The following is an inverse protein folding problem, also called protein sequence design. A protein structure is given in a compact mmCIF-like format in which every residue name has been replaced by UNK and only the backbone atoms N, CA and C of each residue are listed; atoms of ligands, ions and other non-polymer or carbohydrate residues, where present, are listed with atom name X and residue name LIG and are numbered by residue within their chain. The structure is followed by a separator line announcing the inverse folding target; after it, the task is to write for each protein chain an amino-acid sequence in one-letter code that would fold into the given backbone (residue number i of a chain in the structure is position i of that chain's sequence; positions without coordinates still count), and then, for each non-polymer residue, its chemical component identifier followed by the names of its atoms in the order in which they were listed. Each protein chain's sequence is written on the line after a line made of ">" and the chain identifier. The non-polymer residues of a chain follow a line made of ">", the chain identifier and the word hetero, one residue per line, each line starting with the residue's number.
data_IF_361533298622
#
_entry.id   IF_361533298622
#
_cell.length_a   1.000
_cell.length_b   1.000
_cell.length_c   1.000
_cell.angle_alpha   90.00
_cell.angle_beta   90.00
_cell.angle_gamma   90.00
#
_symmetry.space_group_name_H-M   'P 1'
#
loop_
_entity.id
_entity.type
_entity.pdbx_description
1 polymer ?
#
# COMPACT_ATOMS: atom_id res chain seq x y z
N UNK A 1 -17.87 -8.66 -5.07
CA UNK A 1 -17.19 -8.46 -4.01
C UNK A 1 -17.21 -7.27 -3.29
N UNK A 2 -17.18 -6.65 -1.68
CA UNK A 2 -17.23 -5.20 -1.49
C UNK A 2 -16.14 -5.14 -0.24
N UNK A 3 -15.16 -4.30 -0.08
CA UNK A 3 -14.80 -4.03 0.85
C UNK A 3 -15.17 -3.38 1.85
N UNK A 4 -16.19 -4.01 3.08
CA UNK A 4 -16.73 -3.64 4.00
C UNK A 4 -16.76 -2.96 5.49
N UNK A 5 -15.46 -3.12 4.90
CA UNK A 5 -14.52 -1.90 6.19
C UNK A 5 -13.02 -2.15 6.28
N UNK A 6 -12.84 -1.15 6.96
CA UNK A 6 -11.50 -0.86 6.49
C UNK A 6 -10.37 -0.64 8.04
N UNK A 7 -9.08 -0.83 8.20
CA UNK A 7 -8.50 -0.65 10.06
C UNK A 7 -7.11 -0.34 9.31
N UNK A 8 -6.89 0.75 10.08
CA UNK A 8 -5.08 1.62 9.88
C UNK A 8 -5.09 1.77 11.19
N UNK A 9 -3.74 1.28 11.33
CA UNK A 9 -2.82 1.19 12.65
C UNK A 9 -1.70 2.15 12.40
N UNK A 10 -0.96 3.24 13.51
CA UNK A 10 -0.29 4.10 12.94
C UNK A 10 0.15 4.51 14.05
N UNK A 11 1.73 4.22 14.05
CA UNK A 11 2.88 3.95 15.16
C UNK A 11 2.57 5.62 15.51
N UNK A 12 3.12 5.93 17.15
CA UNK A 12 2.52 7.48 17.56
C UNK A 12 3.61 8.12 17.50
N UNK A 13 4.92 8.10 17.10
CA UNK A 13 6.45 8.39 16.72
C UNK A 13 5.99 8.84 15.42
N UNK A 14 6.72 10.47 15.10
CA UNK A 14 6.68 10.64 14.14
C UNK A 14 8.09 11.71 13.90
N UNK A 15 8.68 11.01 12.50
CA UNK A 15 10.02 11.61 11.89
C UNK A 15 9.45 12.91 11.16
N UNK A 16 9.73 14.08 11.55
CA UNK A 16 9.68 15.63 10.98
C UNK A 16 10.53 15.64 9.64
N UNK A 17 10.16 16.45 8.43
CA UNK A 17 10.88 16.73 7.58
C UNK A 17 12.55 17.63 8.15
N UNK A 18 12.39 18.33 9.08
CA UNK A 18 13.44 19.20 9.37
C UNK A 18 14.83 17.64 10.25
N UNK A 19 14.29 16.88 10.94
CA UNK A 19 14.98 15.15 11.24
C UNK A 19 15.47 14.65 9.74
N UNK A 20 14.56 14.48 8.74
CA UNK A 20 15.14 13.84 7.22
C UNK A 20 15.76 14.66 6.42
N UNK A 21 15.76 16.49 6.64
CA UNK A 21 16.52 17.38 6.30
C UNK A 21 18.42 16.92 6.46
N UNK A 22 18.59 16.94 8.20
CA UNK A 22 19.16 16.82 9.39
C UNK A 22 20.11 14.96 8.78
N UNK A 23 19.53 14.39 8.96
CA UNK A 23 19.80 12.79 8.56
C UNK A 23 20.59 13.09 7.12
N UNK A 24 19.81 13.20 6.20
CA UNK A 24 20.53 13.43 4.61
C UNK A 24 21.16 14.60 3.83
N UNK A 25 21.87 15.56 5.34
CA UNK A 25 22.10 16.76 4.67
C UNK A 25 21.65 17.45 3.34
N UNK A 26 20.06 17.82 3.54
CA UNK A 26 19.97 18.38 2.76
C UNK A 26 18.84 19.51 3.58
N UNK A 27 18.30 20.28 2.15
CA UNK A 27 17.88 21.50 2.51
C UNK A 27 16.17 21.73 2.80
N UNK A 28 15.78 21.64 3.67
CA UNK A 28 14.46 21.35 4.43
C UNK A 28 13.60 21.67 3.35
N UNK A 29 13.71 22.45 2.11
CA UNK A 29 12.69 23.16 1.27
C UNK A 29 12.46 21.85 0.05
N UNK A 30 13.87 21.33 -0.17
CA UNK A 30 14.19 19.96 -0.18
C UNK A 30 13.62 18.64 -0.38
N UNK A 31 13.40 18.54 1.05
CA UNK A 31 12.34 17.26 1.89
C UNK A 31 10.93 17.92 1.80
N UNK A 32 10.45 19.33 1.75
CA UNK A 32 9.10 19.55 1.69
C UNK A 32 8.68 19.48 0.41
N UNK A 33 9.07 20.65 -0.22
CA UNK A 33 8.74 20.75 -1.71
C UNK A 33 8.92 19.74 -2.86
N UNK A 34 10.21 19.20 -3.02
CA UNK A 34 10.20 18.05 -4.19
C UNK A 34 10.19 16.75 -3.66
N UNK A 35 10.55 16.01 -2.19
CA UNK A 35 10.36 14.87 -1.84
C UNK A 35 8.76 14.78 -1.53
N UNK A 36 8.12 16.12 -0.99
CA UNK A 36 6.66 16.41 -0.78
C UNK A 36 6.03 15.15 0.48
N UNK A 37 7.30 15.63 1.99
CA UNK A 37 7.57 15.19 3.02
C UNK A 37 7.16 15.64 4.11
N UNK A 38 5.84 16.63 4.66
CA UNK A 38 6.24 16.95 5.82
C UNK A 38 6.55 15.74 7.63
N UNK A 39 6.10 15.16 7.33
CA UNK A 39 6.32 14.19 8.54
C UNK A 39 6.02 12.85 8.48
N UNK A 40 6.28 11.74 9.24
CA UNK A 40 5.89 10.09 8.67
C UNK A 40 5.91 9.36 9.87
N UNK A 41 5.04 8.48 10.20
CA UNK A 41 5.01 7.74 11.47
C UNK A 41 6.45 7.03 11.50
N UNK A 42 7.12 6.38 12.38
CA UNK A 42 8.38 5.92 12.55
C UNK A 42 7.70 5.00 13.33
N UNK A 43 8.37 2.86 13.50
CA UNK A 43 7.99 2.40 14.75
C UNK A 43 8.69 2.28 16.15
N UNK A 44 8.16 2.31 17.23
CA UNK A 44 8.36 1.93 18.40
C UNK A 44 8.64 0.73 18.59
N UNK A 45 9.67 0.09 19.43
CA UNK A 45 9.94 -1.24 19.77
C UNK A 45 8.80 -2.34 19.67
N UNK A 46 7.37 -2.03 20.23
CA UNK A 46 6.56 -2.90 19.69
C UNK A 46 5.72 -3.32 18.32
N UNK A 47 6.17 -1.82 17.97
CA UNK A 47 5.36 -1.70 16.06
C UNK A 47 5.77 -2.81 15.04
N UNK A 48 5.80 -4.20 14.96
CA UNK A 48 6.62 -5.15 14.51
C UNK A 48 5.33 -5.26 13.44
N UNK A 49 5.92 -5.49 11.86
CA UNK A 49 5.00 -5.68 10.87
C UNK A 49 3.49 -6.45 11.12
N UNK A 50 3.71 -7.97 11.98
CA UNK A 50 2.56 -8.63 11.66
C UNK A 50 1.64 -8.12 12.93
N UNK A 51 2.25 -7.59 14.17
CA UNK A 51 1.67 -6.86 15.23
C UNK A 51 0.67 -5.87 14.80
N UNK A 52 1.18 -5.00 14.34
CA UNK A 52 0.68 -3.88 13.14
C UNK A 52 -0.64 -4.41 12.29
N UNK A 53 -0.70 -5.39 12.03
CA UNK A 53 -1.83 -5.79 11.13
C UNK A 53 -2.83 -6.24 11.69
N UNK A 54 -2.49 -6.98 13.11
CA UNK A 54 -3.24 -7.87 13.78
C UNK A 54 -3.83 -6.07 14.74
N UNK A 55 -3.20 -5.40 14.56
CA UNK A 55 -4.29 -3.97 15.63
C UNK A 55 -5.55 -3.35 14.30
N UNK A 56 -4.85 -3.35 13.07
CA UNK A 56 -5.37 -2.92 11.83
C UNK A 56 -6.54 -3.53 11.36
N UNK A 57 -6.46 -5.18 11.60
CA UNK A 57 -7.12 -6.17 11.24
C UNK A 57 -8.92 -6.02 12.73
N UNK A 58 -8.60 -5.77 13.73
CA UNK A 58 -9.32 -5.59 15.13
C UNK A 58 -10.21 -4.37 14.45
N UNK A 59 -9.29 -3.54 14.14
CA UNK A 59 -10.26 -2.08 13.53
C UNK A 59 -11.29 -2.65 12.29
N UNK A 60 -10.79 -3.36 11.55
CA UNK A 60 -11.88 -3.76 10.23
C UNK A 60 -12.61 -4.69 10.61
N UNK A 61 -12.55 -5.59 11.91
CA UNK A 61 -13.53 -6.69 12.15
C UNK A 61 -14.73 -5.84 13.37
N UNK A 62 -14.26 -5.17 13.69
CA UNK A 62 -15.06 -4.01 14.36
C UNK A 62 -15.81 -3.39 13.93
N UNK A 63 -15.38 -2.24 12.89
CA UNK A 63 -15.64 -1.33 12.10
C UNK A 63 -16.94 -2.25 11.04
N UNK A 64 -16.84 -3.20 10.78
CA UNK A 64 -17.78 -4.29 10.04
C UNK A 64 -18.99 -4.71 11.16
N UNK A 65 -18.74 -5.00 12.65
CA UNK A 65 -19.49 -5.77 13.33
C UNK A 65 -19.21 -7.30 12.89
N UNK A 66 -18.35 -8.04 13.22
CA UNK A 66 -18.48 -9.50 12.17
C UNK A 66 -17.35 -9.72 13.45
N UNK A 67 -17.07 -10.77 13.91
CA UNK A 67 -16.12 -11.69 14.42
C UNK A 67 -15.23 -12.14 13.72
N UNK A 68 -13.91 -12.67 14.28
CA UNK A 68 -13.38 -13.50 13.03
C UNK A 68 -13.17 -14.93 12.88
N UNK A 69 -14.65 -15.79 13.34
CA UNK A 69 -15.07 -17.21 13.08
C UNK A 69 -16.12 -17.15 12.14
N UNK A 70 -16.03 -15.71 11.59
CA UNK A 70 -16.81 -15.42 10.60
C UNK A 70 -15.99 -16.01 9.18
N UNK A 71 -14.51 -15.42 9.48
CA UNK A 71 -13.58 -15.64 8.10
C UNK A 71 -13.46 -16.76 7.37
N UNK A 72 -13.62 -16.50 6.07
CA UNK A 72 -13.65 -17.95 5.59
C UNK A 72 -11.63 -18.00 4.94
N UNK A 73 -11.03 -16.91 4.61
CA UNK A 73 -9.79 -16.36 4.41
C UNK A 73 -8.91 -15.34 5.11
N UNK A 74 -7.35 -15.83 5.59
CA UNK A 74 -6.64 -14.54 6.08
C UNK A 74 -5.94 -14.72 4.70
N UNK A 75 -5.34 -13.39 3.73
CA UNK A 75 -4.59 -13.24 3.33
C UNK A 75 -4.02 -12.09 3.83
N UNK A 76 -2.48 -12.33 4.13
CA UNK A 76 -1.45 -11.10 4.64
C UNK A 76 -0.60 -10.82 3.81
N UNK A 77 -0.38 -9.63 3.28
CA UNK A 77 0.15 -9.06 2.65
C UNK A 77 1.24 -8.21 3.65
N UNK A 78 2.15 -8.68 4.30
CA UNK A 78 3.36 -8.10 5.09
C UNK A 78 4.36 -8.69 4.22
N UNK A 79 5.07 -7.83 3.51
CA UNK A 79 6.67 -7.73 3.17
C UNK A 79 7.48 -8.57 4.07
N UNK A 80 8.84 -8.98 3.13
CA UNK A 80 9.72 -10.01 3.89
C UNK A 80 10.49 -9.19 4.42
N UNK A 81 10.87 -8.14 4.99
CA UNK A 81 11.15 -7.10 5.98
C UNK A 81 10.23 -6.99 7.17
N UNK A 82 10.20 -8.14 7.85
CA UNK A 82 8.71 -8.64 8.89
C UNK A 82 9.39 -9.20 9.84
N UNK A 83 8.56 -9.78 11.18
CA UNK A 83 9.22 -9.91 12.63
C UNK A 83 10.51 -10.77 12.31
N UNK A 84 9.74 -11.99 11.82
CA UNK A 84 11.29 -13.28 11.42
C UNK A 84 11.01 -13.67 10.04
N UNK A 85 12.45 -14.03 9.66
CA UNK A 85 12.46 -14.46 8.63
C UNK A 85 12.56 -15.88 7.92
N UNK A 86 11.75 -16.18 7.21
CA UNK A 86 11.46 -17.83 6.66
C UNK A 86 9.74 -18.45 7.96
N UNK A 87 9.02 -17.42 7.71
CA UNK A 87 8.12 -17.26 8.54
C UNK A 87 6.70 -16.91 8.17
N UNK A 88 5.80 -17.80 7.96
CA UNK A 88 4.31 -17.29 7.04
C UNK A 88 3.64 -16.76 8.10
N UNK A 89 2.90 -15.54 7.78
CA UNK A 89 2.39 -14.40 8.19
C UNK A 89 0.76 -14.49 8.68
N UNK A 90 0.14 -15.46 7.99
CA UNK A 90 -1.35 -15.28 7.49
C UNK A 90 -1.44 -16.16 9.08
N UNK A 91 -0.87 -17.16 9.01
CA UNK A 91 -1.23 -18.63 10.42
C UNK A 91 -1.13 -17.86 11.65
N UNK A 92 -0.05 -16.61 11.66
CA UNK A 92 -0.14 -16.02 12.79
C UNK A 92 -1.14 -14.83 13.22
N UNK A 93 -1.79 -14.16 12.09
CA UNK A 93 -2.78 -13.36 12.32
C UNK A 93 -3.96 -13.84 12.86
N UNK A 94 -3.75 -15.10 11.72
CA UNK A 94 -5.48 -15.82 11.88
C UNK A 94 -5.21 -16.41 13.81
N UNK A 95 -4.70 -16.94 14.03
CA UNK A 95 -4.04 -17.63 15.73
C UNK A 95 -4.77 -15.62 16.34
N UNK A 96 -3.58 -14.99 16.35
CA UNK A 96 -3.79 -13.38 17.07
C UNK A 96 -5.27 -13.19 17.22
N UNK A 97 -5.87 -13.22 16.06
CA UNK A 97 -7.51 -13.03 16.05
C UNK A 97 -8.77 -13.60 16.34
N UNK A 98 -8.20 -14.87 16.39
CA UNK A 98 -9.37 -16.22 17.19
C UNK A 98 -9.69 -16.41 16.17
N UNK A 99 -9.06 -16.31 14.53
CA UNK A 99 -10.19 -17.00 13.17
C UNK A 99 -9.26 -18.46 12.92
N UNK A 100 -9.51 -19.20 13.76
CA UNK A 100 -9.59 -20.88 13.90
C UNK A 100 -10.09 -21.37 12.98
N UNK A 101 -11.16 -21.50 12.29
CA UNK A 101 -11.50 -22.09 10.85
C UNK A 101 -11.03 -21.46 9.76
N UNK A 102 -10.56 -20.25 9.52
CA UNK A 102 -10.26 -19.65 8.33
C UNK A 102 -9.22 -20.46 7.47
N UNK A 103 -8.90 -20.34 6.37
CA UNK A 103 -7.82 -20.53 5.54
C UNK A 103 -6.76 -19.24 5.28
N UNK A 104 -5.02 -19.87 5.10
CA UNK A 104 -4.55 -18.41 5.48
C UNK A 104 -3.28 -18.70 3.90
N UNK A 105 -3.17 -17.40 2.98
CA UNK A 105 -1.99 -17.22 2.72
C UNK A 105 -1.22 -15.92 2.78
N UNK A 106 0.37 -16.33 2.28
CA UNK A 106 1.12 -14.93 2.23
C UNK A 106 0.90 -14.32 0.78
N UNK A 107 1.02 -13.06 0.18
CA UNK A 107 0.58 -12.69 -1.04
C UNK A 107 1.57 -10.98 -0.94
N UNK A 108 2.63 -11.26 -1.34
CA UNK A 108 3.34 -10.18 -2.09
C UNK A 108 3.69 -9.38 -3.37
N UNK A 109 3.41 -8.42 -3.80
CA UNK A 109 3.76 -7.63 -4.82
C UNK A 109 4.22 -6.11 -4.88
N UNK A 110 5.16 -6.22 -3.43
CA UNK A 110 5.68 -4.89 -3.05
C UNK A 110 4.58 -4.43 -2.18
N UNK A 111 4.79 -3.18 -2.79
CA UNK A 111 3.65 -2.00 -2.22
C UNK A 111 2.24 -2.47 -3.28
N UNK A 112 1.99 -3.01 -4.37
CA UNK A 112 0.89 -3.50 -4.97
C UNK A 112 0.15 -4.72 -4.45
N UNK A 113 0.57 -5.40 -3.17
CA UNK A 113 -0.01 -6.45 -2.40
C UNK A 113 -1.07 -6.22 -2.36
N UNK A 114 -1.63 -5.43 -1.83
CA UNK A 114 -3.45 -4.84 -1.91
C UNK A 114 -4.19 -5.10 -3.11
N UNK A 115 -3.98 -4.64 -3.94
CA UNK A 115 -5.21 -5.12 -5.46
C UNK A 115 -4.63 -6.58 -6.20
N UNK A 116 -3.13 -6.99 -5.88
CA UNK A 116 -3.27 -8.17 -5.91
C UNK A 116 -4.21 -9.33 -5.03
N UNK A 117 -3.91 -9.11 -3.34
CA UNK A 117 -4.80 -8.98 -2.67
C UNK A 117 -6.39 -9.23 -3.29
N UNK A 118 -6.37 -7.93 -3.63
CA UNK A 118 -8.07 -7.99 -4.35
C UNK A 118 -8.48 -9.13 -4.92
N UNK A 119 -7.73 -9.03 -6.31
CA UNK A 119 -7.89 -10.19 -7.45
C UNK A 119 -7.89 -11.43 -6.85
N UNK A 120 -7.19 -11.99 -6.00
CA UNK A 120 -6.89 -13.24 -5.44
C UNK A 120 -8.32 -13.34 -4.41
N UNK A 121 -8.62 -12.50 -3.92
CA UNK A 121 -10.11 -12.52 -2.82
C UNK A 121 -10.82 -12.47 -3.92
N UNK A 122 -11.32 -12.01 -5.09
CA UNK A 122 -12.29 -12.32 -5.76
C UNK A 122 -12.39 -13.54 -6.89
N UNK A 123 -11.13 -13.98 -6.83
CA UNK A 123 -10.96 -15.61 -7.38
C UNK A 123 -11.41 -16.68 -6.25
N UNK A 124 -10.92 -16.19 -5.09
CA UNK A 124 -11.67 -17.29 -3.84
C UNK A 124 -12.83 -17.26 -3.96
N UNK A 125 -13.79 -16.15 -4.18
CA UNK A 125 -15.17 -16.27 -3.40
C UNK A 125 -15.60 -16.25 -4.59
N UNK A 126 -15.75 -16.37 -6.37
CA UNK A 126 -15.84 -17.25 -7.44
C UNK A 126 -16.14 -18.64 -7.08
N UNK A 127 -14.80 -19.08 -7.06
CA UNK A 127 -14.39 -20.71 -7.41
C UNK A 127 -14.45 -21.66 -5.94
N UNK A 128 -14.18 -20.81 -4.59
CA UNK A 128 -14.36 -21.32 -3.47
C UNK A 128 -15.22 -21.13 -2.42
N UNK A 129 -16.41 -20.19 -3.23
CA UNK A 129 -17.63 -20.03 -2.34
C UNK A 129 -17.30 -18.81 -1.06
N UNK A 130 -16.23 -18.82 -1.33
CA UNK A 130 -16.26 -17.17 0.55
C UNK A 130 -16.57 -16.35 0.43
N UNK A 131 -16.85 -16.25 1.60
CA UNK A 131 -17.69 -14.98 1.79
C UNK A 131 -17.63 -14.20 3.06
N UNK A 132 -16.68 -14.29 3.44
CA UNK A 132 -15.49 -12.87 4.12
C UNK A 132 -13.84 -13.77 3.88
N UNK A 133 -13.67 -12.28 3.77
CA UNK A 133 -12.04 -12.53 3.44
C UNK A 133 -11.23 -11.35 3.87
N UNK A 134 -10.45 -11.86 5.39
CA UNK A 134 -9.74 -10.40 5.96
C UNK A 134 -8.09 -10.51 5.08
N UNK A 135 -7.95 -9.33 4.51
CA UNK A 135 -6.60 -8.83 3.96
C UNK A 135 -5.94 -7.79 4.76
N UNK A 136 -4.95 -8.42 5.27
CA UNK A 136 -4.59 -7.35 6.49
C UNK A 136 -2.60 -7.35 6.56
N UNK A 137 -2.29 -6.33 6.33
CA UNK A 137 -0.35 -6.19 6.23
C UNK A 137 -0.10 -4.85 7.12
N UNK A 138 0.91 -5.11 7.93
CA UNK A 138 1.63 -4.28 8.33
C UNK A 138 3.39 -4.07 7.11
N UNK A 139 3.86 -2.35 7.41
CA UNK A 139 5.02 -2.21 7.07
C UNK A 139 5.90 -1.48 7.82
N UNK A 140 7.05 -1.72 8.01
CA UNK A 140 8.01 -1.24 8.11
C UNK A 140 9.59 -0.70 7.44
N UNK A 141 9.23 -0.99 6.66
CA UNK A 141 10.80 -1.06 5.46
C UNK A 141 11.72 0.23 5.30
N UNK A 142 10.94 1.56 6.39
CA UNK A 142 11.72 2.88 6.98
C UNK A 142 12.70 2.37 7.61
N UNK A 143 13.07 1.02 8.38
CA UNK A 143 14.21 1.25 9.14
C UNK A 143 15.15 0.79 7.81
N UNK A 144 15.27 0.44 6.94
CA UNK A 144 15.92 0.19 5.61
C UNK A 144 16.49 1.45 4.69
N UNK A 145 16.13 2.21 5.45
CA UNK A 145 16.63 3.64 4.59
C UNK A 145 17.82 3.98 5.18
N UNK A 146 18.60 3.96 4.19
CA UNK A 146 20.24 4.89 4.33
C UNK A 146 19.96 6.42 3.80
N UNK A 147 19.74 7.37 4.49
CA UNK A 147 19.81 8.79 4.61
C UNK A 147 20.80 9.60 4.10
N UNK A 148 22.11 8.60 4.01
CA UNK A 148 23.40 9.61 3.31
C UNK A 148 23.36 8.90 1.75
N UNK A 149 22.55 8.02 0.86
CA UNK A 149 22.55 7.16 -0.18
C UNK A 149 21.99 8.46 -1.32
N UNK A 150 22.50 9.27 -1.70
CA UNK A 150 21.77 10.14 -2.72
C UNK A 150 20.86 9.60 -3.77
N UNK A 151 21.00 8.43 -4.06
CA UNK A 151 20.76 7.50 -4.87
C UNK A 151 19.36 6.77 -4.89
N UNK A 152 19.21 6.95 -3.30
CA UNK A 152 17.62 6.02 -2.61
C UNK A 152 17.24 7.33 -2.13
N UNK A 153 16.75 8.70 -2.33
CA UNK A 153 16.23 9.75 -1.78
C UNK A 153 14.31 9.82 -2.10
N UNK A 154 14.00 8.90 -3.41
CA UNK A 154 12.78 8.46 -2.99
C UNK A 154 12.35 7.18 -2.33
N UNK A 155 13.07 6.98 -1.26
CA UNK A 155 12.87 6.20 -0.08
C UNK A 155 12.33 6.94 0.83
N UNK A 156 13.44 8.20 0.99
CA UNK A 156 13.09 8.48 2.46
C UNK A 156 11.82 9.21 2.95
N UNK A 157 10.91 8.55 2.21
CA UNK A 157 9.23 8.85 2.63
C UNK A 157 8.67 7.64 3.23
N UNK A 158 10.01 6.25 3.28
CA UNK A 158 9.17 5.32 3.68
C UNK A 158 9.06 5.48 5.24
N UNK A 159 7.78 4.73 5.46
CA UNK A 159 7.21 5.38 6.76
C UNK A 159 7.10 3.27 7.82
N UNK A 160 6.30 3.69 8.36
CA UNK A 160 5.74 2.15 9.16
C UNK A 160 3.80 2.56 9.65
N UNK A 161 3.47 1.09 9.58
CA UNK A 161 1.87 1.36 9.86
C UNK A 161 1.28 -0.15 9.30
N UNK A 162 0.59 -0.36 9.98
CA UNK A 162 -0.56 -1.41 9.87
C UNK A 162 -2.00 -1.12 9.22
N UNK A 163 -2.56 -2.20 7.84
CA UNK A 163 -3.88 -1.92 7.19
C UNK A 163 -4.47 -3.21 6.93
N UNK A 164 -5.76 -3.01 7.40
CA UNK A 164 -6.57 -4.34 6.86
C UNK A 164 -7.67 -3.53 6.14
N UNK A 165 -8.18 -4.70 5.30
CA UNK A 165 -9.75 -4.64 4.56
C UNK A 165 -10.17 -5.68 4.82
N UNK A 166 -11.25 -5.87 5.43
CA UNK A 166 -12.61 -7.08 5.33
C UNK A 166 -13.22 -6.64 4.06
N UNK A 167 -13.25 -7.74 3.27
CA UNK A 167 -13.95 -7.92 2.03
C UNK A 167 -14.94 -9.26 2.36
N UNK A 168 -16.49 -8.84 1.76
CA UNK A 168 -17.47 -9.33 1.62
C UNK A 168 -17.86 -9.80 0.36
N UNK A 169 -18.51 -11.17 0.05
CA UNK A 169 -19.18 -11.42 -1.33
C UNK A 169 -20.03 -9.99 -1.50
N UNK A 170 -21.35 -9.84 -0.26
CA UNK A 170 -22.20 -8.98 -0.50
C UNK A 170 -22.47 -7.92 0.72
N UNK A 171 -23.32 -7.35 0.70
CA UNK A 171 -23.05 -5.98 1.63
C UNK A 171 -23.06 -5.05 1.31
N UNK A 172 -23.10 -3.89 2.05
CA UNK A 172 -22.81 -2.71 1.95
C UNK A 172 -21.42 -1.94 1.95
N UNK A 173 -21.03 -1.49 1.34
CA UNK A 173 -19.46 -0.83 1.14
C UNK A 173 -18.87 -0.62 0.08
N UNK A 174 -17.46 -0.59 -0.65
CA UNK A 174 -16.92 -0.38 -1.70
C UNK A 174 -17.05 -1.33 -2.68
N UNK A 175 -17.73 -1.65 -3.20
CA UNK A 175 -17.77 -2.29 -4.10
C UNK A 175 -16.78 -2.36 -5.53
N UNK A 176 -16.33 -3.61 -5.07
CA UNK A 176 -15.36 -3.26 -6.49
C UNK A 176 -15.68 -3.87 -7.66
N UNK A 177 -15.40 -3.35 -8.78
CA UNK A 177 -15.75 -3.29 -9.87
C UNK A 177 -15.21 -3.67 -11.12
N UNK A 178 -13.62 -3.57 -11.12
CA UNK A 178 -12.80 -3.72 -12.23
C UNK A 178 -11.42 -4.12 -11.25
N UNK A 179 -10.47 -4.71 -12.10
CA UNK A 179 -8.95 -4.43 -11.56
C UNK A 179 -8.12 -4.85 -12.90
N UNK A 180 -6.96 -4.00 -13.09
CA UNK A 180 -6.27 -3.98 -14.09
C UNK A 180 -4.78 -4.11 -13.59
N UNK A 181 -4.02 -5.09 -13.92
CA UNK A 181 -2.60 -5.21 -13.65
C UNK A 181 -1.68 -5.46 -14.42
N UNK A 182 -0.82 -4.43 -14.37
CA UNK A 182 0.70 -4.80 -15.21
C UNK A 182 2.27 -4.89 -14.44
N UNK A 183 3.09 -5.54 -15.29
CA UNK A 183 4.66 -5.60 -14.66
C UNK A 183 5.26 -4.84 -15.46
N UNK A 184 6.59 -4.52 -15.35
CA UNK A 184 7.67 -3.77 -15.93
C UNK A 184 8.93 -5.32 -15.21
N UNK A 185 9.26 -6.33 -16.11
CA UNK A 185 9.90 -6.79 -15.60
C UNK A 185 11.83 -6.60 -16.01
N UNK A 186 11.63 -5.80 -16.84
CA UNK A 186 13.24 -5.02 -16.90
C UNK A 186 13.60 -3.94 -15.65
N UNK A 187 13.08 -3.90 -14.84
CA UNK A 187 13.22 -3.27 -13.49
C UNK A 187 13.55 -4.49 -12.37
N UNK A 188 13.67 -5.50 -12.38
CA UNK A 188 13.36 -6.05 -11.60
C UNK A 188 14.35 -6.78 -10.76
N UNK A 189 15.97 -6.21 -10.40
CA UNK A 189 16.38 -6.33 -9.85
C UNK A 189 16.74 -4.81 -9.52
N UNK A 190 15.93 -3.45 -10.01
CA UNK A 190 16.66 -2.18 -9.34
C UNK A 190 16.60 -1.61 -8.56
N UNK A 191 15.97 -2.28 -7.59
CA UNK A 191 15.92 -2.07 -6.11
C UNK A 191 15.86 -3.21 -4.70
N UNK A 192 16.69 -3.41 -4.10
CA UNK A 192 16.71 -4.37 -3.54
C UNK A 192 17.67 -3.96 -1.70
N UNK A 193 17.92 -5.56 -0.82
CA UNK A 193 19.08 -4.96 -0.38
C UNK A 193 19.96 -6.13 -0.93
N UNK A 194 20.72 -5.94 -0.54
CA UNK A 194 21.99 -6.99 -1.74
C UNK A 194 22.71 -7.95 -0.81
N UNK A 195 22.04 -7.80 0.92
CA UNK A 195 22.58 -8.81 1.48
C UNK A 195 21.78 -9.65 2.56
N UNK A 196 22.29 -10.29 2.67
CA UNK A 196 21.17 -10.78 3.64
C UNK A 196 20.37 -12.16 2.76
N UNK A 197 20.59 -12.72 1.84
CA UNK A 197 19.35 -13.52 1.04
C UNK A 197 20.92 -14.43 0.79
N UNK A 198 20.30 -15.46 -0.21
CA UNK A 198 20.94 -16.29 -0.50
C UNK A 198 22.03 -16.45 -1.49
N UNK A 199 22.24 -15.39 -2.39
CA UNK A 199 23.38 -14.63 -3.10
C UNK A 199 24.39 -14.30 -2.09
N UNK A 200 23.91 -13.54 -0.74
CA UNK A 200 25.08 -12.49 -0.19
C UNK A 200 24.61 -12.82 0.95
N UNK A 201 25.08 -13.95 1.89
CA UNK A 201 24.24 -14.21 3.16
C UNK A 201 24.88 -12.63 4.39
N UNK A 202 24.30 -12.67 5.03
CA UNK A 202 23.92 -11.87 6.36
C UNK A 202 25.61 -11.68 7.49
N UNK A 203 27.19 -11.27 7.07
CA UNK A 203 27.61 -11.26 7.95
C UNK A 203 28.35 -10.03 8.72
N UNK A 204 29.25 -10.04 9.85
CA UNK A 204 29.39 -8.81 10.92
C UNK A 204 29.51 -7.40 9.26
N UNK A 205 30.64 -8.16 8.10
CA UNK A 205 30.91 -7.44 7.58
C UNK A 205 30.03 -6.84 6.71
N UNK A 206 28.95 -7.21 6.02
CA UNK A 206 27.94 -7.06 5.19
C UNK A 206 26.40 -6.25 6.31
N UNK A 207 26.59 -6.18 7.60
CA UNK A 207 25.89 -5.67 8.07
C UNK A 207 25.76 -4.05 7.88
N UNK A 208 27.12 -3.05 6.86
CA UNK A 208 26.67 -1.40 6.57
C UNK A 208 25.69 -1.66 5.14
N UNK A 209 26.03 -3.19 4.58
CA UNK A 209 24.86 -2.80 3.32
C UNK A 209 23.60 -3.15 3.60
N UNK A 210 22.89 -3.55 5.04
CA UNK A 210 21.89 -4.04 5.17
C UNK A 210 20.63 -2.48 5.14
N UNK A 211 20.86 -1.84 3.74
CA UNK A 211 20.03 -1.09 3.60
C UNK A 211 19.39 -1.13 1.89
N UNK A 212 18.50 -0.72 1.53
CA UNK A 212 17.80 -0.83 0.38
C UNK A 212 19.11 0.24 -0.84
N UNK A 213 19.11 -0.61 -1.90
CA UNK A 213 20.27 0.05 -2.74
C UNK A 213 19.16 0.01 -3.75
N UNK A 214 19.95 0.66 -5.12
CA UNK A 214 19.20 1.26 -6.27
C UNK A 214 20.47 0.65 -7.28
N UNK A 215 20.51 -0.49 -7.92
CA UNK A 215 21.91 -1.56 -8.87
C UNK A 215 22.21 -0.43 -9.63
N UNK A 216 21.32 0.35 -10.64
CA UNK A 216 21.98 1.46 -11.80
C UNK A 216 20.65 2.79 -11.34
N UNK A 217 21.18 3.41 -11.01
CA UNK A 217 20.19 4.89 -10.36
C UNK A 217 20.27 5.35 -11.73
N UNK A 218 20.66 5.93 -13.16
CA UNK A 218 20.84 6.62 -13.74
C UNK A 218 19.98 5.22 -15.07
N UNK A 219 19.88 4.40 -14.87
CA UNK A 219 18.88 2.97 -15.85
C UNK A 219 17.42 3.41 -15.50
N UNK A 220 17.45 2.65 -14.11
CA UNK A 220 16.22 3.18 -13.29
C UNK A 220 15.54 4.59 -13.38
N UNK A 221 16.52 5.36 -13.65
CA UNK A 221 15.98 7.18 -13.60
C UNK A 221 15.07 7.14 -14.68
N UNK A 222 16.21 6.68 -16.04
CA UNK A 222 15.61 7.21 -17.54
C UNK A 222 14.34 6.06 -17.64
N UNK A 223 14.32 4.96 -17.32
CA UNK A 223 12.91 4.44 -17.48
C UNK A 223 11.42 4.57 -16.46
N UNK A 224 11.86 4.86 -15.25
CA UNK A 224 10.64 5.41 -14.55
C UNK A 224 10.24 6.95 -15.57
N UNK A 225 11.16 7.68 -15.78
CA UNK A 225 10.90 8.94 -16.45
C UNK A 225 9.84 8.68 -17.87
N UNK A 226 10.70 7.70 -18.36
CA UNK A 226 9.52 7.01 -19.53
C UNK A 226 8.00 6.68 -19.57
N UNK A 227 7.77 5.66 -18.43
CA UNK A 227 7.01 4.66 -18.45
C UNK A 227 5.92 4.71 -17.37
N UNK A 228 6.41 5.65 -16.14
CA UNK A 228 6.00 5.46 -14.98
C UNK A 228 4.42 6.34 -15.01
N UNK A 229 4.30 6.97 -15.26
CA UNK A 229 3.08 8.23 -15.70
C UNK A 229 2.06 7.70 -16.70
N UNK A 230 2.81 7.25 -17.74
CA UNK A 230 1.76 6.66 -19.03
C UNK A 230 1.23 5.21 -18.36
N UNK A 231 1.68 4.52 -17.53
CA UNK A 231 1.89 3.34 -16.88
C UNK A 231 0.76 3.20 -16.02
N UNK A 232 0.27 4.65 -15.02
CA UNK A 232 -0.21 4.78 -13.91
C UNK A 232 -1.56 5.24 -14.86
N UNK A 233 -1.81 5.83 -15.60
CA UNK A 233 -2.70 6.52 -16.69
C UNK A 233 -3.39 4.97 -17.20
N UNK A 234 -2.82 4.43 -18.23
CA UNK A 234 -3.29 3.33 -18.27
C UNK A 234 -3.52 2.79 -17.95
N UNK A 235 -3.29 1.61 -16.52
CA UNK A 235 -4.03 1.00 -15.85
C UNK A 235 -4.89 1.42 -15.34
N UNK A 236 -5.31 2.67 -14.80
CA UNK A 236 -6.78 3.46 -14.60
C UNK A 236 -7.49 3.36 -15.60
N UNK A 237 -6.96 3.84 -16.96
CA UNK A 237 -7.94 3.64 -17.95
C UNK A 237 -8.60 2.57 -18.20
N UNK A 238 -7.45 1.50 -18.26
CA UNK A 238 -8.00 0.15 -18.29
C UNK A 238 -9.36 -0.14 -17.23
N UNK A 239 -9.01 -0.08 -16.09
CA UNK A 239 -9.86 -0.35 -15.06
C UNK A 239 -11.29 0.09 -15.25
N UNK A 240 -11.07 1.74 -15.91
CA UNK A 240 -12.69 2.17 -15.96
C UNK A 240 -13.32 1.64 -17.40
N UNK A 241 -12.46 1.16 -18.17
CA UNK A 241 -13.39 0.71 -19.61
C UNK A 241 -13.81 -0.72 -18.93
N UNK A 242 -13.52 -1.55 -18.54
CA UNK A 242 -13.60 -2.87 -17.66
C UNK A 242 -14.88 -2.48 -17.03
N UNK A 243 -15.20 -1.67 -16.17
CA UNK A 243 -15.93 -1.10 -15.38
C UNK A 243 -17.62 -0.58 -16.05
N UNK A 244 -17.10 0.29 -17.34
CA UNK A 244 -17.66 1.01 -18.40
C UNK A 244 -17.93 2.32 -17.98
N UNK A 245 -16.90 3.22 -17.28
CA UNK A 245 -16.75 4.52 -17.08
C UNK A 245 -15.63 5.01 -17.44
N UNK A 246 -15.61 6.27 -17.28
CA UNK A 246 -14.28 7.23 -17.97
C UNK A 246 -13.73 7.82 -16.50
N UNK A 247 -12.40 8.71 -16.93
CA UNK A 247 -12.24 9.83 -16.36
C UNK A 247 -12.96 10.82 -15.28
N UNK A 248 -13.97 10.80 -16.16
CA UNK A 248 -14.64 12.32 -15.93
C UNK A 248 -15.85 11.53 -15.02
N UNK A 249 -15.78 10.25 -15.12
CA UNK A 249 -16.66 9.90 -13.62
C UNK A 249 -16.19 9.94 -12.39
N UNK A 250 -14.74 9.81 -12.32
CA UNK A 250 -14.18 9.93 -10.91
C UNK A 250 -14.80 10.83 -9.93
N UNK A 251 -14.82 10.37 -8.74
CA UNK A 251 -15.24 11.56 -7.42
C UNK A 251 -13.96 10.85 -7.35
N UNK A 252 -12.88 10.26 -6.80
CA UNK A 252 -11.90 10.35 -6.13
C UNK A 252 -10.57 9.23 -6.89
N UNK A 253 -9.45 9.69 -6.07
CA UNK A 253 -8.14 9.12 -6.41
C UNK A 253 -7.11 8.48 -5.46
N UNK A 254 -7.61 7.47 -4.61
CA UNK A 254 -6.72 7.06 -3.81
C UNK A 254 -5.17 6.24 -4.57
N UNK A 255 -4.13 7.57 -4.45
CA UNK A 255 -2.86 7.02 -5.40
C UNK A 255 -1.78 7.12 -3.98
N UNK A 256 -1.11 5.94 -4.23
CA UNK A 256 -0.13 5.66 -3.86
C UNK A 256 0.76 6.64 -3.72
N UNK A 257 1.39 7.25 -1.71
CA UNK A 257 2.34 8.57 -1.66
C UNK A 257 3.60 8.02 -2.80
N UNK A 258 3.61 9.52 -3.24
CA UNK A 258 5.17 9.55 -4.32
C UNK A 258 5.26 10.89 -4.51
N UNK A 259 6.50 11.24 -5.41
CA UNK A 259 7.00 13.11 -4.93
C UNK A 259 5.73 13.56 -5.83
N UNK A 260 5.43 15.17 -5.28
CA UNK A 260 4.21 15.96 -5.43
C UNK A 260 4.10 16.17 -6.80
N UNK A 261 5.16 16.11 -7.70
CA UNK A 261 5.02 16.21 -8.83
C UNK A 261 4.94 15.17 -9.77
N UNK A 262 4.87 13.89 -9.59
CA UNK A 262 4.30 12.54 -10.35
C UNK A 262 2.87 12.85 -9.50
N UNK A 263 2.44 12.87 -8.30
CA UNK A 263 0.82 12.97 -7.91
C UNK A 263 0.13 13.75 -9.25
N UNK A 264 0.61 15.12 -9.15
CA UNK A 264 0.20 16.12 -9.86
C UNK A 264 -0.37 15.27 -11.47
N UNK A 265 0.95 14.64 -11.85
CA UNK A 265 0.77 14.20 -13.38
C UNK A 265 -0.41 13.15 -13.57
N UNK A 266 -0.19 12.63 -12.79
CA UNK A 266 -1.63 11.42 -12.80
C UNK A 266 -3.29 11.81 -12.85
N UNK A 267 -2.83 13.20 -11.56
CA UNK A 267 -4.08 13.61 -11.54
C UNK A 267 -4.70 14.52 -12.96
N UNK A 268 -4.00 15.03 -13.48
CA UNK A 268 -3.57 16.00 -14.76
C UNK A 268 -3.84 14.86 -15.94
N UNK A 269 -3.15 14.12 -15.78
CA UNK A 269 -3.21 12.79 -17.04
C UNK A 269 -4.58 12.67 -16.77
N UNK A 270 -5.48 12.34 -15.71
CA UNK A 270 -6.88 12.27 -15.84
C UNK A 270 -8.21 13.00 -15.85
N UNK A 271 -7.46 14.46 -15.53
CA UNK A 271 -8.75 15.68 -15.49
C UNK A 271 -9.26 15.68 -14.48
N UNK A 272 -8.73 14.95 -13.64
CA UNK A 272 -8.78 15.39 -11.99
C UNK A 272 -8.07 16.62 -11.15
N UNK A 273 -9.33 17.21 -10.40
CA UNK A 273 -8.29 18.33 -9.53
C UNK A 273 -7.84 17.57 -7.68
N UNK A 274 -6.66 18.70 -7.55
CA UNK A 274 -6.12 18.15 -6.40
C UNK A 274 -7.17 17.28 -5.25
N UNK A 275 -8.47 18.03 -4.66
CA UNK A 275 -9.14 17.96 -3.79
C UNK A 275 -9.35 16.56 -4.49
N UNK A 276 -10.06 15.89 -5.24
CA UNK A 276 -10.25 14.78 -5.35
C UNK A 276 -9.22 13.55 -5.05
N UNK A 277 -8.11 13.97 -4.50
CA UNK A 277 -7.47 12.63 -4.21
C UNK A 277 -6.68 13.27 -2.50
N UNK A 278 -6.15 12.68 -1.75
CA UNK A 278 -5.23 13.20 -0.84
C UNK A 278 -3.85 12.76 -0.84
N UNK A 279 -3.04 13.98 -0.57
CA UNK A 279 -1.83 13.75 -0.39
C UNK A 279 -0.61 13.50 0.47
N UNK A 280 -0.43 12.41 0.73
CA UNK A 280 0.20 11.60 2.14
C UNK A 280 1.57 12.17 2.76
N UNK A 281 1.52 13.76 2.49
CA UNK A 281 2.72 14.04 2.98
C UNK A 281 2.81 14.29 4.26
N UNK A 282 1.74 13.87 4.89
CA UNK A 282 2.06 13.63 6.61
C UNK A 282 2.20 12.38 7.74
N UNK A 283 2.14 11.39 6.15
CA UNK A 283 2.17 9.95 6.91
C UNK A 283 3.18 9.24 5.71
N UNK A 284 3.92 9.73 4.79
CA UNK A 284 5.00 8.91 3.95
C UNK A 284 4.18 7.76 3.27
N UNK A 285 5.21 7.11 2.69
CA UNK A 285 4.71 5.77 2.13
C UNK A 285 4.79 4.96 3.23
N UNK A 286 3.43 4.24 3.33
CA UNK A 286 3.57 3.17 4.08
C UNK A 286 3.11 1.64 3.03
N UNK A 287 3.99 1.86 1.77
CA UNK A 287 3.89 0.74 0.76
C UNK A 287 2.54 0.26 0.40
N UNK A 288 2.08 -0.86 0.67
CA UNK A 288 0.87 -1.76 0.08
C UNK A 288 -0.42 -1.32 1.02
N UNK A 289 0.10 -0.47 2.01
CA UNK A 289 -1.10 0.23 2.72
C UNK A 289 -1.66 1.74 2.44
N UNK A 290 -1.19 1.97 1.72
CA UNK A 290 -1.48 3.64 0.99
C UNK A 290 -3.22 3.64 0.60
N UNK A 291 -2.72 2.85 -0.28
CA UNK A 291 -5.02 2.90 -0.97
C UNK A 291 -5.68 2.84 0.82
N UNK A 292 -5.49 1.97 1.27
CA UNK A 292 -6.29 1.56 2.42
C UNK A 292 -6.29 2.88 3.36
N UNK A 293 -4.67 4.11 4.06
CA UNK A 293 -5.36 4.91 4.23
C UNK A 293 -5.76 5.62 4.15
N UNK A 294 -5.39 5.73 2.25
CA UNK A 294 -6.17 6.94 1.64
C UNK A 294 -7.71 6.69 1.53
N UNK A 295 -8.33 5.89 1.39
CA UNK A 295 -9.88 5.72 1.31
C UNK A 295 -10.21 5.78 3.01
N UNK A 296 -9.40 5.77 4.14
CA UNK A 296 -10.08 5.83 5.59
C UNK A 296 -10.05 7.49 6.07
N UNK A 297 -8.67 8.20 5.21
CA UNK A 297 -8.90 9.55 5.16
C UNK A 297 -10.05 10.09 4.72
N UNK A 298 -10.25 9.42 3.03
CA UNK A 298 -10.82 10.38 2.08
C UNK A 298 -12.83 10.35 2.62
N UNK A 299 -12.92 9.23 3.58
CA UNK A 299 -14.30 9.01 4.15
C UNK A 299 -14.10 10.08 5.33
N UNK A 300 -13.16 10.12 6.21
CA UNK A 300 -13.17 10.94 7.46
C UNK A 300 -13.20 12.53 7.27
N UNK A 301 -12.91 12.89 5.85
CA UNK A 301 -13.19 14.45 5.07
C UNK A 301 -14.17 14.24 4.47
N UNK A 302 -15.48 13.22 4.35
CA UNK A 302 -16.40 13.18 3.47
C UNK A 302 -15.89 13.32 1.98
N UNK A 303 -15.20 13.31 1.21
CA UNK A 303 -14.39 13.05 0.09
C UNK A 303 -15.20 11.64 -0.55
N UNK A 304 -15.52 10.76 0.11
CA UNK A 304 -16.44 9.72 -0.71
C UNK A 304 -17.47 9.37 0.01
N UNK A 305 -18.52 9.70 -0.86
CA UNK A 305 -19.80 9.33 -0.72
C UNK A 305 -21.00 8.12 -1.08
N UNK A 306 -22.10 8.13 -0.49
CA UNK A 306 -23.22 7.41 -1.14
C UNK A 306 -22.97 7.54 -2.65
N UNK A 307 -22.62 6.31 -3.88
CA UNK A 307 -22.69 6.71 -4.89
C UNK A 307 -21.20 6.71 -5.49
N UNK A 308 -20.36 7.29 -4.79
CA UNK A 308 -18.91 7.82 -5.01
C UNK A 308 -18.32 6.44 -6.00
N UNK A 309 -17.60 6.90 -7.24
CA UNK A 309 -16.76 6.04 -8.18
C UNK A 309 -15.22 6.40 -7.65
N UNK A 310 -14.73 5.63 -7.25
CA UNK A 310 -13.52 5.86 -6.72
C UNK A 310 -12.50 5.21 -6.98
N UNK A 311 -11.25 5.65 -8.15
CA UNK A 311 -10.06 4.79 -8.37
C UNK A 311 -8.87 4.51 -6.96
N UNK A 312 -8.38 3.68 -7.23
CA UNK A 312 -7.18 2.95 -6.20
C UNK A 312 -6.16 3.12 -7.33
N UNK A 313 -4.71 3.78 -7.35
CA UNK A 313 -4.03 2.99 -7.73
C UNK A 313 -2.43 3.22 -7.54
N UNK A 314 -1.92 2.28 -7.42
CA UNK A 314 -0.29 1.42 -7.20
C UNK A 314 0.61 1.51 -8.03
N UNK A 315 1.85 1.48 -7.24
CA UNK A 315 2.88 0.59 -7.72
C UNK A 315 3.71 0.04 -7.05
N UNK A 316 4.49 -0.94 -7.08
CA UNK A 316 5.61 -1.71 -6.57
C UNK A 316 6.52 -2.31 -7.34
N UNK A 317 7.75 -2.00 -6.17
CA UNK A 317 9.11 -2.57 -6.65
C UNK A 317 9.13 -3.85 -7.28
N UNK A 318 9.85 -3.44 -8.40
CA UNK A 318 9.98 -5.12 -9.35
C UNK A 318 9.79 -4.75 -10.69
N UNK A 319 8.54 -4.16 -11.15
CA UNK A 319 7.62 -2.78 -10.79
C UNK A 319 6.62 -3.49 -11.07
N UNK A 320 5.66 -3.79 -9.92
CA UNK A 320 3.67 -3.90 -10.42
C UNK A 320 3.52 -2.23 -10.68
N UNK A 321 2.44 -2.78 -11.64
CA UNK A 321 1.92 -1.16 -11.49
C UNK A 321 0.08 -2.12 -11.32
N UNK A 322 -0.97 -1.07 -10.75
CA UNK A 322 -2.16 -1.96 -10.36
C UNK A 322 -3.24 -1.05 -10.26
N UNK A 323 -4.55 -0.97 -10.86
CA UNK A 323 -5.84 -0.24 -10.50
C UNK A 323 -6.80 -0.92 -10.00
N UNK A 324 -7.84 -0.36 -9.53
CA UNK A 324 -8.52 -0.91 -8.62
C UNK A 324 -10.12 0.61 -8.96
N UNK A 325 -11.14 0.08 -10.22
CA UNK A 325 -12.49 0.86 -9.70
C UNK A 325 -13.39 0.64 -8.71
N UNK A 326 -13.73 1.12 -7.96
CA UNK A 326 -14.57 0.86 -6.93
C UNK A 326 -15.85 1.98 -7.04
N UNK A 327 -16.80 1.24 -6.47
CA UNK A 327 -18.14 2.59 -5.85
C UNK A 327 -18.98 2.28 -4.56
N UNK A 328 -19.08 3.06 -3.67
CA UNK A 328 -19.69 3.36 -2.81
C UNK A 328 -21.03 2.69 -2.83
N UNK A 329 -21.84 1.42 -2.44
CA UNK A 329 -23.35 1.54 -2.39
C UNK A 329 -23.61 0.70 -0.99
N UNK A 330 -24.94 1.17 -0.58
CA UNK A 330 -25.10 0.92 0.47
C UNK A 330 -25.11 1.63 2.03
N UNK A 331 -24.73 2.79 1.94
CA UNK A 331 -23.75 3.61 2.66
C UNK A 331 -22.57 3.79 3.23
N UNK A 332 -22.26 3.32 4.53
CA UNK A 332 -21.08 3.57 5.06
C UNK A 332 -19.94 2.32 5.08
N UNK A 333 -18.96 2.39 4.16
CA UNK A 333 -17.41 1.30 4.70
C UNK A 333 -17.35 2.40 6.17
N UNK A 334 -17.06 0.84 7.10
CA UNK A 334 -16.49 1.38 8.03
C UNK A 334 -14.66 1.44 8.37
#
# INVERSE_FOLDING_TARGET
>A
MFIRSLGIYLPKERMGAEEIAHRAKLPLEVVKEKLGILEKPIPGPADHPAEMAVWAAEEALRGANLGPETLDWVISIVEEYKDYPVWATAPYLAQRLGAKGALGMDLNQKCASFLGALEVARGLMATRGAKAILVAGGYRNGDLVDYQDPHTRFLYDLAAGGGAALLTREGPGLRVLSLAHRMDPELALAVKVPVGGTRTPLSPEALSEFYLRVEDPQAMKARLDATSIPTFLKVIQEALEEAGYTSEDLDYLALLHMKRSAHRAVLEGLGLREEQSIYLERFGHLGQLDPILSLVLARREGKIREGSLVALAVAGVGYFYGAAILRLEGGVYA
#
